data_IF_901313983699
#
_entry.id   IF_901313983699
#
_cell.length_a   1.000
_cell.length_b   1.000
_cell.length_c   1.000
_cell.angle_alpha   90.00
_cell.angle_beta   90.00
_cell.angle_gamma   90.00
#
_symmetry.space_group_name_H-M   'P 1'
#
loop_
_entity.id
_entity.type
_entity.pdbx_description
1 polymer ?
#
# COMPACT_ATOMS: atom_id res chain seq x y z
N UNK A 1 -21.61 5.67 41.91
CA UNK A 1 -22.22 4.87 40.89
C UNK A 1 -21.28 5.04 39.72
N UNK A 2 -20.45 4.06 39.42
CA UNK A 2 -19.59 4.42 37.85
C UNK A 2 -20.42 3.74 37.26
N UNK A 3 -21.34 4.45 35.86
CA UNK A 3 -22.31 4.22 34.74
C UNK A 3 -21.11 3.36 33.92
N UNK A 4 -21.17 1.85 34.13
CA UNK A 4 -20.45 1.12 33.08
C UNK A 4 -21.42 1.38 31.78
N UNK A 5 -21.50 1.86 30.79
CA UNK A 5 -22.27 1.79 29.63
C UNK A 5 -21.45 0.99 28.90
N UNK A 6 -22.58 -0.15 28.85
CA UNK A 6 -22.47 -1.17 28.34
C UNK A 6 -23.06 -1.31 26.96
N UNK A 7 -21.61 -0.99 25.87
CA UNK A 7 -22.20 -1.15 24.52
C UNK A 7 -22.69 -2.31 23.71
N UNK A 8 -23.92 -2.24 23.50
CA UNK A 8 -24.54 -3.26 22.55
C UNK A 8 -23.65 -3.07 21.23
N UNK A 9 -23.29 -4.59 21.30
CA UNK A 9 -22.61 -5.28 19.49
C UNK A 9 -24.18 -5.45 18.75
N UNK A 10 -24.36 -4.51 18.11
CA UNK A 10 -24.95 -4.44 16.68
C UNK A 10 -24.73 -5.25 15.47
N UNK A 11 -24.81 -6.55 15.77
CA UNK A 11 -24.35 -6.83 13.96
C UNK A 11 -25.83 -6.94 13.16
N UNK A 12 -25.33 -6.48 12.42
CA UNK A 12 -25.96 -6.43 11.37
C UNK A 12 -25.82 -7.46 10.71
N UNK A 13 -26.40 -8.90 10.27
CA UNK A 13 -26.66 -9.65 9.03
C UNK A 13 -27.66 -8.85 7.86
N UNK A 14 -27.18 -8.31 6.91
CA UNK A 14 -27.69 -8.07 6.29
C UNK A 14 -27.53 -8.88 4.55
N UNK A 15 -28.75 -9.67 5.03
CA UNK A 15 -28.68 -11.13 4.39
C UNK A 15 -29.49 -11.31 3.32
N UNK A 16 -29.65 -10.44 1.98
CA UNK A 16 -30.85 -10.68 1.19
C UNK A 16 -30.50 -12.22 0.31
N UNK A 17 -31.35 -13.16 0.87
CA UNK A 17 -31.46 -14.78 0.36
C UNK A 17 -31.47 -14.80 -1.06
N UNK A 18 -30.56 -15.02 -2.39
CA UNK A 18 -30.75 -15.87 -3.38
C UNK A 18 -29.26 -15.75 -4.13
N UNK A 19 -29.08 -16.97 -4.56
CA UNK A 19 -28.26 -17.76 -5.09
C UNK A 19 -26.61 -16.59 -5.60
N UNK A 20 -25.25 -16.42 -4.81
CA UNK A 20 -24.28 -16.16 -5.02
C UNK A 20 -23.70 -15.12 -4.06
N UNK A 21 -24.13 -15.10 -2.46
CA UNK A 21 -23.83 -14.04 -2.10
C UNK A 21 -22.26 -13.82 -1.55
N UNK A 22 -22.93 -12.26 -1.27
CA UNK A 22 -21.74 -11.65 -0.53
C UNK A 22 -21.66 -11.45 0.54
N UNK A 23 -20.70 -11.74 1.35
CA UNK A 23 -20.60 -11.55 3.01
C UNK A 23 -20.13 -10.58 2.97
N UNK A 24 -20.92 -10.18 4.36
CA UNK A 24 -20.46 -8.48 4.88
C UNK A 24 -20.38 -9.20 6.75
N UNK A 25 -19.99 -8.96 7.04
CA UNK A 25 -19.48 -8.89 8.54
C UNK A 25 -18.84 -7.71 9.18
N UNK A 26 -19.52 -6.40 10.07
CA UNK A 26 -19.22 -5.44 10.72
C UNK A 26 -19.15 -5.76 11.93
N UNK A 27 -18.48 -4.95 12.94
CA UNK A 27 -18.20 -4.85 14.36
C UNK A 27 -18.00 -3.67 14.66
N UNK A 28 -18.36 -3.14 15.77
CA UNK A 28 -18.61 -1.68 15.63
C UNK A 28 -18.49 -1.50 17.21
N UNK A 29 -17.24 -0.69 17.88
CA UNK A 29 -17.52 -0.43 19.73
C UNK A 29 -16.46 1.04 19.49
N UNK A 30 -17.42 2.19 20.42
CA UNK A 30 -16.92 3.39 20.53
C UNK A 30 -17.95 3.98 19.98
N UNK A 31 -18.18 5.56 19.93
CA UNK A 31 -19.18 6.48 19.55
C UNK A 31 -18.40 6.80 18.13
N UNK A 32 -19.97 7.53 17.48
CA UNK A 32 -19.80 7.97 16.14
C UNK A 32 -18.53 7.27 14.79
N UNK A 33 -18.33 6.40 15.19
CA UNK A 33 -17.90 5.39 13.85
C UNK A 33 -19.09 5.29 12.86
N UNK A 34 -18.60 5.76 11.52
CA UNK A 34 -19.48 5.60 10.30
C UNK A 34 -18.72 4.38 9.30
N UNK A 35 -20.13 3.64 9.00
CA UNK A 35 -19.28 2.26 8.28
C UNK A 35 -20.48 2.28 7.22
N UNK A 36 -19.45 2.52 5.87
CA UNK A 36 -20.27 2.12 4.52
C UNK A 36 -19.83 0.95 3.56
N UNK A 37 -20.60 -0.28 3.44
CA UNK A 37 -20.42 -1.09 2.56
C UNK A 37 -21.23 -1.29 1.50
N UNK A 38 -20.98 -1.43 0.54
CA UNK A 38 -21.27 -1.46 -1.12
C UNK A 38 -21.01 -2.59 -1.62
N UNK A 39 -21.54 -4.06 -2.18
CA UNK A 39 -21.39 -4.92 -2.47
C UNK A 39 -22.41 -5.41 -3.72
N UNK A 40 -21.88 -5.14 -4.88
CA UNK A 40 -22.39 -5.69 -6.03
C UNK A 40 -21.39 -6.71 -6.69
N UNK A 41 -22.02 -7.67 -7.27
CA UNK A 41 -21.55 -9.00 -7.93
C UNK A 41 -21.56 -10.20 -6.86
N UNK A 42 -20.81 -10.95 -7.00
CA UNK A 42 -20.57 -12.52 -6.67
C UNK A 42 -19.76 -12.86 -5.21
N UNK A 43 -20.06 -13.62 -4.29
CA UNK A 43 -18.81 -14.08 -3.74
C UNK A 43 -17.72 -13.12 -3.03
N UNK A 44 -18.08 -11.79 -2.77
CA UNK A 44 -17.20 -11.10 -2.29
C UNK A 44 -18.08 -10.99 -1.04
N UNK A 45 -16.25 -10.96 -0.25
CA UNK A 45 -16.12 -10.19 1.27
C UNK A 45 -15.83 -9.75 1.82
N UNK A 46 -16.45 -8.63 2.64
CA UNK A 46 -16.28 -7.45 3.18
C UNK A 46 -16.29 -8.15 4.97
N UNK A 47 -14.73 -7.83 5.69
CA UNK A 47 -15.05 -7.70 7.31
C UNK A 47 -14.27 -6.59 7.86
N UNK A 48 -15.54 -5.76 8.63
CA UNK A 48 -14.29 -4.76 9.25
C UNK A 48 -14.99 -4.94 10.38
N UNK A 49 -13.47 -4.44 11.31
CA UNK A 49 -14.08 -4.33 12.73
C UNK A 49 -13.28 -2.97 12.97
N UNK A 50 -14.49 -1.94 13.61
CA UNK A 50 -13.84 -0.42 14.51
C UNK A 50 -14.00 -0.15 15.59
N UNK A 51 -12.55 0.09 16.44
CA UNK A 51 -12.79 0.28 17.86
C UNK A 51 -12.50 1.99 17.73
N UNK A 52 -13.05 2.46 18.94
CA UNK A 52 -13.11 3.98 19.18
C UNK A 52 -13.71 4.39 18.75
N UNK A 53 -13.99 6.33 18.52
CA UNK A 53 -14.81 7.08 18.21
C UNK A 53 -14.30 8.05 16.64
N UNK A 54 -15.13 8.44 15.85
CA UNK A 54 -15.06 9.01 14.92
C UNK A 54 -14.22 8.46 13.42
N UNK A 55 -14.34 7.09 13.79
CA UNK A 55 -13.81 6.50 12.93
C UNK A 55 -14.65 6.20 11.55
N UNK A 56 -13.81 6.59 10.12
CA UNK A 56 -14.86 6.44 9.42
C UNK A 56 -14.25 5.28 8.17
N UNK A 57 -15.19 4.46 7.58
CA UNK A 57 -14.68 3.28 6.65
C UNK A 57 -15.85 3.21 5.90
N UNK A 58 -15.42 2.71 4.28
CA UNK A 58 -15.97 2.82 3.38
C UNK A 58 -15.16 1.82 2.17
N UNK A 59 -16.08 0.50 2.44
CA UNK A 59 -15.63 -0.59 1.17
C UNK A 59 -16.75 -0.67 0.10
N UNK A 60 -15.93 -0.46 -0.91
CA UNK A 60 -17.25 -0.32 -1.86
C UNK A 60 -16.35 -1.82 -2.91
N UNK A 61 -17.19 -2.69 -3.28
CA UNK A 61 -16.85 -3.83 -4.37
C UNK A 61 -18.09 -3.87 -5.08
N UNK A 62 -17.76 -3.21 -5.87
CA UNK A 62 -19.00 -3.05 -7.33
C UNK A 62 -18.65 -4.16 -8.81
N UNK A 63 -19.61 -4.51 -9.21
CA UNK A 63 -19.37 -5.96 -10.07
C UNK A 63 -18.47 -6.65 -9.87
N UNK A 64 -17.73 -6.85 -8.74
CA UNK A 64 -16.89 -7.66 -8.36
C UNK A 64 -16.85 -9.12 -8.18
N UNK A 65 -16.26 -10.29 -8.36
CA UNK A 65 -16.13 -11.69 -8.25
C UNK A 65 -15.00 -12.49 -7.24
N UNK A 66 -15.65 -12.66 -6.23
CA UNK A 66 -14.86 -13.24 -4.94
C UNK A 66 -13.72 -12.48 -4.65
N UNK A 67 -13.77 -11.20 -4.46
CA UNK A 67 -12.86 -10.43 -3.42
C UNK A 67 -13.24 -10.37 -1.94
N UNK A 68 -12.07 -10.36 -1.58
CA UNK A 68 -12.10 -10.16 0.19
C UNK A 68 -11.40 -9.11 0.70
N UNK A 69 -12.04 -7.79 1.18
CA UNK A 69 -11.76 -7.30 2.36
C UNK A 69 -11.72 -7.35 3.18
N UNK A 70 -10.79 -7.03 4.30
CA UNK A 70 -10.33 -7.38 5.72
C UNK A 70 -10.04 -5.85 6.56
N UNK A 71 -11.01 -5.19 7.04
CA UNK A 71 -10.34 -3.90 7.37
C UNK A 71 -10.42 -3.74 8.97
N UNK A 72 -9.43 -3.95 9.82
CA UNK A 72 -9.55 -3.41 11.44
C UNK A 72 -9.02 -1.95 11.50
N UNK A 73 -9.94 -0.89 12.15
CA UNK A 73 -9.45 0.42 12.63
C UNK A 73 -9.47 0.41 14.22
N UNK A 74 -8.52 0.97 14.86
CA UNK A 74 -8.44 1.22 16.12
C UNK A 74 -7.79 2.44 16.84
N UNK A 75 -8.45 3.21 17.81
CA UNK A 75 -8.00 4.53 17.73
C UNK A 75 -8.84 5.36 17.44
N UNK A 76 -9.30 7.09 16.84
CA UNK A 76 -9.87 8.00 16.61
C UNK A 76 -9.73 8.79 15.27
N UNK A 77 -10.91 8.71 14.38
CA UNK A 77 -10.80 9.74 13.34
C UNK A 77 -10.25 9.34 12.55
N UNK A 78 -9.98 7.61 12.17
CA UNK A 78 -9.57 6.89 11.03
C UNK A 78 -10.34 6.78 10.06
N UNK A 79 -9.50 7.05 9.18
CA UNK A 79 -10.53 7.11 7.56
C UNK A 79 -9.74 5.71 6.52
N UNK A 80 -10.47 4.56 6.45
CA UNK A 80 -10.13 3.79 5.33
C UNK A 80 -10.89 4.27 4.09
N UNK A 81 -10.92 3.99 2.80
CA UNK A 81 -11.68 3.96 1.69
C UNK A 81 -10.87 2.68 0.66
N UNK A 82 -11.30 1.75 0.51
CA UNK A 82 -11.33 0.60 -0.40
C UNK A 82 -11.99 0.14 -1.15
N UNK A 83 -11.58 0.30 -2.56
CA UNK A 83 -12.45 0.90 -3.94
C UNK A 83 -11.90 -0.81 -4.48
N UNK A 84 -12.84 -1.81 -5.33
CA UNK A 84 -12.74 -3.06 -5.79
C UNK A 84 -13.76 -2.55 -7.26
N UNK A 85 -13.28 -2.07 -8.04
CA UNK A 85 -14.17 -1.98 -9.32
C UNK A 85 -14.35 -3.40 -10.14
N UNK A 86 -15.59 -2.59 -11.08
CA UNK A 86 -16.18 -3.29 -12.14
C UNK A 86 -14.90 -4.49 -12.82
N UNK A 87 -14.58 -6.11 -13.08
CA UNK A 87 -13.53 -6.83 -13.39
C UNK A 87 -12.45 -6.86 -12.90
N UNK A 88 -12.30 -6.35 -11.46
CA UNK A 88 -11.84 -7.02 -10.58
C UNK A 88 -12.02 -8.38 -9.90
N UNK A 89 -11.20 -9.14 -9.95
CA UNK A 89 -11.43 -10.96 -9.67
C UNK A 89 -10.66 -11.61 -8.34
N UNK A 90 -11.10 -11.81 -7.40
CA UNK A 90 -10.50 -13.12 -6.24
C UNK A 90 -9.19 -11.85 -5.64
N UNK A 91 -9.38 -10.73 -5.65
CA UNK A 91 -8.31 -9.71 -5.10
C UNK A 91 -8.96 -9.91 -3.32
N UNK A 92 -7.32 -9.35 -2.62
CA UNK A 92 -7.68 -9.81 -1.24
C UNK A 92 -6.65 -7.70 -0.74
N UNK A 93 -7.67 -7.73 0.25
CA UNK A 93 -7.15 -6.41 1.01
C UNK A 93 -7.36 -6.82 2.63
N UNK A 94 -6.06 -6.32 3.16
CA UNK A 94 -5.99 -6.82 4.57
C UNK A 94 -5.57 -5.15 4.95
N UNK A 95 -6.42 -4.53 5.56
CA UNK A 95 -5.76 -3.17 6.25
C UNK A 95 -5.93 -2.99 7.82
N UNK A 96 -5.06 -2.79 8.44
CA UNK A 96 -5.01 -2.24 10.11
C UNK A 96 -4.69 -0.58 10.06
N UNK A 97 -5.53 -0.18 10.55
CA UNK A 97 -5.37 1.41 11.27
C UNK A 97 -4.97 1.50 12.67
N UNK A 98 -3.76 1.86 13.31
CA UNK A 98 -3.98 1.89 14.77
C UNK A 98 -3.37 3.44 15.03
N UNK A 99 -4.38 3.90 15.84
CA UNK A 99 -3.80 5.42 16.50
C UNK A 99 -4.73 6.35 15.84
N UNK A 100 -4.20 7.98 16.05
CA UNK A 100 -5.55 8.65 15.02
C UNK A 100 -5.27 8.86 14.19
N UNK A 101 -6.51 10.01 13.38
CA UNK A 101 -6.43 10.44 11.97
C UNK A 101 -5.57 9.97 10.97
N UNK A 102 -5.22 8.45 10.88
CA UNK A 102 -4.78 7.85 9.43
C UNK A 102 -5.60 7.51 8.84
N UNK A 103 -5.26 7.81 7.43
CA UNK A 103 -5.75 7.98 6.42
C UNK A 103 -5.27 6.77 5.53
N UNK A 104 -6.22 5.57 4.86
CA UNK A 104 -5.75 4.60 3.72
C UNK A 104 -7.29 4.51 2.71
N UNK A 105 -6.17 4.83 1.58
CA UNK A 105 -7.21 4.77 0.13
C UNK A 105 -6.64 3.58 -0.46
N UNK A 106 -7.36 2.96 -0.94
CA UNK A 106 -7.21 1.39 -1.55
C UNK A 106 -7.89 1.11 -2.63
N UNK A 107 -7.28 1.24 -4.20
CA UNK A 107 -8.65 0.98 -5.41
C UNK A 107 -7.30 0.12 -6.27
N UNK A 108 -8.45 -1.06 -6.68
CA UNK A 108 -8.14 -2.16 -7.70
C UNK A 108 -9.21 -1.81 -8.17
N UNK A 109 -8.76 -1.44 -9.68
CA UNK A 109 -9.25 -1.05 -10.78
C UNK A 109 -9.50 -2.61 -11.64
N UNK A 110 -10.34 -1.79 -13.04
CA UNK A 110 -10.53 -2.95 -14.09
C UNK A 110 -9.06 -3.85 -14.32
N UNK A 111 -9.08 -4.90 -14.81
CA UNK A 111 -8.43 -6.39 -14.84
C UNK A 111 -7.85 -6.51 -14.03
N UNK A 112 -7.79 -6.54 -12.67
CA UNK A 112 -7.21 -7.00 -11.32
C UNK A 112 -7.58 -8.17 -11.58
N UNK A 113 -6.45 -9.37 -11.07
CA UNK A 113 -6.80 -10.42 -11.18
C UNK A 113 -5.86 -11.08 -9.90
N UNK A 114 -6.52 -11.13 -8.58
CA UNK A 114 -5.27 -12.17 -7.20
C UNK A 114 -4.51 -11.24 -6.55
N UNK A 115 -4.89 -10.50 -7.11
CA UNK A 115 -3.80 -9.05 -6.57
C UNK A 115 -4.08 -9.42 -4.72
N UNK A 116 -2.92 -8.96 -3.71
CA UNK A 116 -3.03 -9.53 -2.31
C UNK A 116 -2.42 -7.59 -1.88
N UNK A 117 -3.04 -7.05 -1.36
CA UNK A 117 -2.13 -5.75 -0.32
C UNK A 117 -2.95 -6.20 0.90
N UNK A 118 -1.22 -6.03 1.57
CA UNK A 118 -1.30 -6.10 3.25
C UNK A 118 -1.10 -4.82 3.78
N UNK A 119 -1.95 -3.65 4.36
CA UNK A 119 -1.49 -2.41 4.73
C UNK A 119 -1.55 -2.57 6.64
N UNK A 120 -0.48 -2.13 6.94
CA UNK A 120 -0.06 -1.55 8.61
C UNK A 120 -0.05 0.20 9.10
N UNK A 121 -0.77 0.84 9.23
CA UNK A 121 -0.78 1.86 9.78
C UNK A 121 -0.79 2.17 11.22
N UNK A 122 0.41 1.78 12.00
CA UNK A 122 0.70 2.31 13.49
C UNK A 122 0.95 4.02 13.60
N UNK A 123 0.14 4.70 14.43
CA UNK A 123 0.79 5.86 15.12
C UNK A 123 -0.25 6.80 14.39
N UNK A 124 0.10 8.13 14.35
CA UNK A 124 -0.76 9.38 13.95
C UNK A 124 -0.70 9.96 12.55
N UNK A 125 -1.80 10.37 12.05
CA UNK A 125 -1.87 11.04 10.90
C UNK A 125 -1.24 10.56 9.98
N UNK A 126 -0.56 9.16 10.04
CA UNK A 126 0.05 8.28 8.50
C UNK A 126 -0.72 8.30 7.64
N UNK A 127 -0.94 8.63 6.30
CA UNK A 127 -1.35 8.43 4.67
C UNK A 127 -0.75 7.20 3.95
N UNK A 128 -1.63 6.50 3.45
CA UNK A 128 -1.24 5.34 2.48
C UNK A 128 -2.18 5.28 1.18
N UNK A 129 -1.87 5.47 -0.17
CA UNK A 129 -2.31 5.60 -1.38
C UNK A 129 -2.00 4.23 -2.13
N UNK A 130 -2.99 3.23 -2.10
CA UNK A 130 -2.50 2.17 -3.20
C UNK A 130 -3.57 2.60 -4.15
N UNK A 131 -2.66 2.31 -5.27
CA UNK A 131 -3.93 2.10 -7.07
C UNK A 131 -3.18 1.29 -7.59
N UNK A 132 -3.82 -0.06 -8.13
CA UNK A 132 -3.41 -1.10 -9.09
C UNK A 132 -4.58 -0.79 -10.25
N UNK A 133 -4.29 -1.14 -11.53
CA UNK A 133 -5.05 -0.69 -12.90
C UNK A 133 -4.67 -1.19 -13.74
N UNK A 134 -5.24 -1.84 -14.64
CA UNK A 134 -4.80 -2.47 -16.13
C UNK A 134 -5.37 -3.01 -16.88
N UNK A 135 -4.54 -3.49 -18.51
CA UNK A 135 -5.04 -4.87 -18.95
C UNK A 135 -4.98 -5.95 -17.88
N UNK A 136 -3.89 -6.23 -17.28
CA UNK A 136 -3.70 -8.03 -16.83
C UNK A 136 -2.65 -7.52 -15.23
N UNK A 137 -3.43 -6.51 -14.44
CA UNK A 137 -2.85 -6.50 -13.28
C UNK A 137 -3.35 -7.97 -12.39
N UNK A 138 -2.14 -8.97 -12.11
CA UNK A 138 -2.29 -10.33 -11.64
C UNK A 138 -1.10 -10.89 -10.43
N UNK A 139 -1.64 -11.36 -9.58
CA UNK A 139 -0.62 -12.02 -8.56
C UNK A 139 0.41 -10.96 -7.58
N UNK A 140 0.31 -9.55 -7.46
CA UNK A 140 0.70 -8.73 -7.21
C UNK A 140 0.44 -8.78 -5.79
N UNK A 141 1.63 -8.91 -4.90
CA UNK A 141 1.69 -8.85 -3.47
C UNK A 141 2.39 -7.25 -3.06
N UNK A 142 1.71 -6.70 -2.05
CA UNK A 142 2.01 -5.04 -1.69
C UNK A 142 1.99 -5.32 -0.03
N UNK A 143 3.12 -4.60 0.19
CA UNK A 143 3.10 -5.04 1.54
C UNK A 143 3.23 -3.90 2.41
N UNK A 144 2.97 -3.33 2.92
CA UNK A 144 3.26 -1.57 3.49
C UNK A 144 2.58 -1.63 5.06
N UNK A 145 4.05 -1.02 6.00
CA UNK A 145 4.24 -0.68 6.90
C UNK A 145 4.50 0.66 7.59
N UNK A 146 3.35 1.52 7.96
CA UNK A 146 4.17 2.71 8.38
C UNK A 146 3.80 2.70 9.58
N UNK A 147 5.00 2.89 10.85
CA UNK A 147 5.17 3.05 12.06
C UNK A 147 5.92 4.35 12.26
N UNK A 148 4.88 5.05 13.79
CA UNK A 148 5.20 6.60 13.59
C UNK A 148 4.23 7.88 13.19
N UNK A 149 4.92 9.08 13.56
CA UNK A 149 3.31 10.05 13.00
C UNK A 149 3.83 10.46 11.39
N UNK A 150 3.09 11.02 10.68
CA UNK A 150 3.17 11.69 9.72
C UNK A 150 3.89 11.01 8.20
N UNK A 151 3.59 9.72 8.24
CA UNK A 151 4.38 9.25 7.33
C UNK A 151 3.56 9.37 5.89
N UNK A 152 4.19 9.09 4.78
CA UNK A 152 3.26 9.02 3.68
C UNK A 152 3.65 7.92 2.58
N UNK A 153 2.98 6.99 2.01
CA UNK A 153 3.43 6.25 1.43
C UNK A 153 2.53 6.37 0.09
N UNK A 154 2.70 5.99 -1.15
CA UNK A 154 2.16 5.92 -2.48
C UNK A 154 2.67 4.52 -3.00
N UNK A 155 2.23 3.76 -4.04
CA UNK A 155 2.04 2.62 -4.38
C UNK A 155 1.13 2.74 -5.61
N UNK A 156 1.35 3.34 -6.86
CA UNK A 156 0.94 3.17 -8.18
C UNK A 156 1.10 1.86 -9.22
N UNK A 157 0.73 0.92 -9.64
CA UNK A 157 0.98 0.00 -10.39
C UNK A 157 -0.14 0.12 -11.56
N UNK A 158 0.12 0.60 -12.91
CA UNK A 158 -0.80 1.16 -13.61
C UNK A 158 -0.66 0.58 -15.22
N UNK A 159 -1.25 0.24 -15.78
CA UNK A 159 -0.93 -0.30 -17.66
C UNK A 159 -0.41 -1.45 -17.48
N UNK A 160 -0.66 -1.74 -18.59
CA UNK A 160 -0.13 -3.36 -19.62
C UNK A 160 -0.48 -4.16 -18.17
N UNK A 161 0.26 -5.31 -19.02
CA UNK A 161 0.53 -6.67 -18.00
C UNK A 161 1.63 -6.19 -16.70
N UNK A 162 1.26 -6.50 -15.61
CA UNK A 162 1.84 -6.68 -14.16
C UNK A 162 1.55 -8.01 -13.37
N UNK A 163 2.34 -8.42 -13.97
CA UNK A 163 2.20 -10.04 -12.73
C UNK A 163 3.25 -10.43 -11.65
N UNK A 164 2.96 -11.33 -10.71
CA UNK A 164 3.71 -11.37 -9.77
C UNK A 164 4.90 -10.20 -9.31
N UNK A 165 4.78 -9.51 -9.40
CA UNK A 165 5.08 -8.06 -8.77
C UNK A 165 5.23 -8.38 -7.01
N UNK A 166 6.49 -8.14 -6.23
CA UNK A 166 6.20 -7.85 -4.69
C UNK A 166 6.84 -6.54 -4.23
N UNK A 167 6.31 -6.25 -3.86
CA UNK A 167 6.53 -4.70 -3.34
C UNK A 167 6.23 -4.79 -1.83
N UNK A 168 7.52 -4.08 -1.37
CA UNK A 168 7.59 -3.91 0.19
C UNK A 168 7.46 -2.25 0.90
N UNK A 169 6.95 -2.21 1.12
CA UNK A 169 7.19 -0.73 1.72
C UNK A 169 7.11 -0.57 3.18
N UNK A 170 8.31 -0.35 4.29
CA UNK A 170 8.29 0.10 5.28
C UNK A 170 8.87 1.76 5.90
N UNK A 171 8.41 1.96 6.83
CA UNK A 171 8.39 3.37 7.07
C UNK A 171 8.17 3.64 8.35
N UNK A 172 9.29 3.65 9.32
CA UNK A 172 10.03 3.45 10.84
C UNK A 172 10.23 5.16 10.86
N UNK A 173 9.28 5.92 11.97
CA UNK A 173 9.65 7.37 12.41
C UNK A 173 8.65 8.53 11.88
N UNK A 174 9.10 9.36 11.76
CA UNK A 174 8.33 10.75 11.59
C UNK A 174 8.22 11.38 9.89
N UNK A 175 7.41 11.64 9.52
CA UNK A 175 7.68 12.73 8.19
C UNK A 175 7.88 11.50 7.02
N UNK A 176 8.29 10.41 7.38
CA UNK A 176 9.27 9.66 6.03
C UNK A 176 8.00 10.03 4.83
N UNK A 177 8.33 9.83 3.72
CA UNK A 177 7.87 9.58 2.00
C UNK A 177 8.09 9.01 1.35
N UNK A 178 6.90 8.12 0.90
CA UNK A 178 7.93 7.35 -0.50
C UNK A 178 6.63 6.78 -1.13
N UNK A 179 7.14 6.88 -2.53
CA UNK A 179 6.53 7.03 -3.75
C UNK A 179 7.36 5.65 -4.53
N UNK A 180 5.99 4.41 -4.70
CA UNK A 180 6.67 3.53 -6.01
C UNK A 180 5.70 3.64 -7.29
N UNK A 181 5.97 3.61 -8.22
CA UNK A 181 5.04 3.62 -9.54
C UNK A 181 5.71 2.37 -10.41
N UNK A 182 4.64 1.18 -10.76
CA UNK A 182 5.16 0.74 -11.89
C UNK A 182 3.91 0.69 -13.27
N UNK A 183 4.72 1.53 -14.35
CA UNK A 183 4.13 1.62 -15.48
C UNK A 183 3.87 0.97 -16.60
N UNK A 184 3.76 0.25 -17.61
CA UNK A 184 3.86 -0.71 -18.76
C UNK A 184 3.54 -2.09 -18.57
N UNK A 185 4.93 -2.63 -18.64
CA UNK A 185 5.11 -4.32 -18.42
C UNK A 185 5.99 -4.53 -17.00
N UNK A 186 5.57 -5.26 -16.20
CA UNK A 186 6.47 -5.37 -14.53
C UNK A 186 5.79 -6.48 -14.58
N UNK A 187 6.72 -7.36 -14.83
CA UNK A 187 6.96 -9.33 -14.28
C UNK A 187 7.70 -9.56 -13.63
N UNK A 188 7.37 -10.08 -12.18
CA UNK A 188 8.24 -10.33 -11.21
C UNK A 188 9.25 -9.57 -10.60
N UNK A 189 8.82 -8.11 -10.87
CA UNK A 189 9.76 -7.25 -10.01
C UNK A 189 9.76 -7.58 -8.25
N UNK A 190 10.79 -7.18 -7.76
CA UNK A 190 10.91 -7.15 -6.23
C UNK A 190 11.16 -5.61 -6.16
N UNK A 191 10.39 -4.71 -5.38
CA UNK A 191 11.09 -3.58 -5.00
C UNK A 191 10.85 -3.70 -3.40
N UNK A 192 11.79 -2.82 -2.26
CA UNK A 192 11.74 -2.85 -1.26
C UNK A 192 12.87 -1.87 -0.90
N UNK A 193 11.43 -0.76 -0.59
CA UNK A 193 11.84 0.70 0.09
C UNK A 193 12.08 0.48 2.04
N UNK A 194 12.97 0.92 2.52
CA UNK A 194 12.67 0.72 3.72
C UNK A 194 13.56 2.73 4.23
N UNK A 195 12.46 3.22 5.18
CA UNK A 195 12.92 4.38 5.65
C UNK A 195 13.11 4.36 7.63
N UNK A 196 13.90 4.53 7.43
CA UNK A 196 14.43 4.11 9.52
C UNK A 196 14.38 5.95 9.95
N UNK A 197 14.40 6.45 10.39
CA UNK A 197 14.69 7.82 11.08
C UNK A 197 13.53 8.89 10.02
N UNK A 198 13.73 10.19 10.31
CA UNK A 198 12.82 11.51 10.56
C UNK A 198 13.15 11.88 8.88
N UNK A 199 11.79 12.31 8.23
CA UNK A 199 12.01 13.30 7.01
C UNK A 199 12.66 12.33 5.61
N UNK A 200 12.96 11.05 5.75
CA UNK A 200 13.53 10.34 4.69
C UNK A 200 12.49 10.33 3.32
N UNK A 201 13.20 10.71 2.08
CA UNK A 201 12.18 10.57 0.80
C UNK A 201 12.75 9.51 -0.06
N UNK A 202 12.14 8.50 -0.36
CA UNK A 202 12.03 7.52 -1.64
C UNK A 202 11.16 7.69 -2.90
N UNK A 203 11.92 7.92 -3.75
CA UNK A 203 11.13 7.82 -4.99
C UNK A 203 11.76 6.95 -5.74
N UNK A 204 10.95 5.66 -6.52
CA UNK A 204 11.03 4.70 -7.46
C UNK A 204 9.90 4.62 -8.36
N UNK A 205 10.34 4.85 -9.40
CA UNK A 205 9.83 4.47 -10.88
C UNK A 205 10.24 3.20 -11.74
N UNK A 206 9.60 2.85 -12.05
CA UNK A 206 9.77 1.62 -13.20
C UNK A 206 8.93 1.87 -14.63
N UNK A 207 9.63 2.18 -15.27
CA UNK A 207 8.96 2.34 -16.67
C UNK A 207 8.83 1.10 -17.93
N UNK A 208 8.19 1.36 -18.59
CA UNK A 208 8.50 0.28 -19.74
C UNK A 208 8.03 -1.51 -19.66
N UNK A 209 9.11 -2.00 -20.44
CA UNK A 209 9.51 -3.62 -19.89
C UNK A 209 9.93 -3.87 -19.03
N UNK A 210 9.75 -3.88 -17.85
CA UNK A 210 10.85 -4.47 -16.79
C UNK A 210 10.09 -6.12 -16.36
N UNK A 211 11.32 -7.12 -16.47
CA UNK A 211 11.72 -8.19 -16.06
C UNK A 211 12.37 -8.32 -15.37
N UNK A 212 12.25 -9.34 -13.73
CA UNK A 212 13.19 -9.40 -12.95
C UNK A 212 13.73 -8.42 -12.17
N UNK A 213 13.54 -7.37 -12.44
CA UNK A 213 13.92 -6.31 -11.52
C UNK A 213 14.25 -6.24 -10.15
N UNK A 214 15.14 -5.91 -9.12
CA UNK A 214 15.54 -6.18 -8.26
C UNK A 214 15.98 -4.81 -7.53
N UNK A 215 15.08 -4.03 -6.86
CA UNK A 215 15.43 -2.68 -6.11
C UNK A 215 15.25 -2.87 -4.36
N UNK A 216 16.46 -2.28 -3.93
CA UNK A 216 16.52 -2.50 -2.95
C UNK A 216 17.12 -1.34 -2.07
N UNK A 217 15.98 -0.78 -1.50
CA UNK A 217 16.24 1.23 -0.83
C UNK A 217 16.24 0.83 0.38
N UNK A 218 17.11 1.42 1.09
CA UNK A 218 17.27 1.46 2.06
C UNK A 218 18.10 2.97 3.07
N UNK A 219 16.73 3.77 3.64
CA UNK A 219 17.69 5.45 4.28
C UNK A 219 17.68 5.01 5.44
N UNK A 220 18.77 5.18 6.31
CA UNK A 220 18.60 5.04 7.57
C UNK A 220 19.53 6.88 8.41
N UNK A 221 18.44 7.06 9.03
CA UNK A 221 18.78 8.63 9.45
C UNK A 221 17.78 9.60 9.12
N UNK A 222 18.45 10.86 9.43
CA UNK A 222 16.90 12.07 8.71
C UNK A 222 17.37 12.53 7.28
N UNK A 223 16.64 12.84 6.52
CA UNK A 223 15.96 13.65 5.47
C UNK A 223 16.89 13.40 4.37
N UNK A 224 16.74 11.77 4.03
CA UNK A 224 17.93 11.55 3.12
C UNK A 224 16.87 11.15 1.65
N UNK A 225 17.21 11.42 0.70
CA UNK A 225 16.70 11.45 -0.45
C UNK A 225 17.04 10.11 -1.19
N UNK A 226 16.40 9.50 -2.05
CA UNK A 226 16.59 8.53 -3.16
C UNK A 226 15.79 8.56 -3.80
N UNK A 227 16.13 8.49 -5.38
CA UNK A 227 15.11 8.85 -6.35
C UNK A 227 15.78 7.77 -7.56
N UNK A 228 14.70 6.66 -8.24
CA UNK A 228 15.38 5.63 -8.47
C UNK A 228 14.15 5.41 -9.84
N UNK A 229 14.93 5.21 -11.02
CA UNK A 229 14.23 5.25 -12.37
C UNK A 229 14.82 4.57 -13.13
N UNK A 230 13.95 3.07 -13.36
CA UNK A 230 14.34 2.06 -13.99
C UNK A 230 13.54 1.92 -15.99
N UNK A 231 13.76 1.72 -17.05
CA UNK A 231 13.31 2.26 -17.93
C UNK A 231 13.57 0.98 -18.83
N UNK A 232 12.19 -0.30 -19.30
CA UNK A 232 13.03 -0.92 -20.20
C UNK A 232 13.99 -2.48 -19.46
N UNK A 233 14.33 -2.29 -18.49
CA UNK A 233 15.20 -3.19 -17.93
C UNK A 233 14.96 -4.52 -17.52
N UNK A 234 15.73 -5.42 -17.84
CA UNK A 234 15.82 -7.03 -17.36
C UNK A 234 16.69 -7.81 -16.64
N UNK A 235 16.35 -8.38 -15.65
CA UNK A 235 17.39 -8.81 -14.37
C UNK A 235 18.03 -7.78 -14.06
N UNK A 236 17.97 -6.43 -13.50
CA UNK A 236 18.67 -5.99 -13.04
C UNK A 236 18.50 -5.57 -11.55
N UNK A 237 19.98 -5.19 -10.84
CA UNK A 237 19.58 -5.20 -8.95
C UNK A 237 20.03 -4.01 -9.25
N UNK A 238 19.13 -3.56 -8.24
CA UNK A 238 19.62 -1.37 -7.94
C UNK A 238 19.54 -1.93 -6.26
N UNK A 239 20.58 -1.68 -5.61
CA UNK A 239 20.59 -1.64 -3.80
C UNK A 239 21.20 -0.02 -3.94
N UNK A 240 20.45 0.39 -3.09
CA UNK A 240 21.25 1.76 -2.52
C UNK A 240 21.12 1.90 -0.64
N UNK A 241 22.32 2.03 -0.48
CA UNK A 241 22.10 2.34 0.87
C UNK A 241 22.57 3.68 1.23
N UNK A 242 21.40 4.39 2.18
CA UNK A 242 22.18 5.80 2.99
C UNK A 242 21.93 5.79 4.37
N UNK A 243 23.33 5.96 4.96
CA UNK A 243 23.17 6.05 6.44
C UNK A 243 24.22 7.79 7.06
N UNK A 244 23.32 7.88 7.46
CA UNK A 244 23.58 9.71 8.19
C UNK A 244 22.19 10.69 7.66
N UNK A 245 22.60 11.85 7.57
CA UNK A 245 21.85 12.81 7.29
C UNK A 245 22.26 13.39 5.76
N UNK A 246 20.79 13.80 5.37
CA UNK A 246 20.64 15.17 4.25
C UNK A 246 21.55 14.13 3.07
N UNK A 247 22.12 13.08 3.28
CA UNK A 247 22.38 11.95 1.89
C UNK A 247 21.65 12.35 0.36
N UNK A 248 21.88 12.00 -0.59
CA UNK A 248 21.30 12.47 -1.87
C UNK A 248 21.70 11.24 -2.88
N UNK A 249 20.73 10.34 -3.19
CA UNK A 249 21.23 9.88 -4.59
C UNK A 249 20.41 9.58 -5.20
N UNK A 250 20.60 9.65 -6.97
CA UNK A 250 19.58 9.48 -7.96
C UNK A 250 20.17 8.66 -8.80
N UNK A 251 19.49 7.53 -9.05
CA UNK A 251 20.07 6.49 -9.90
C UNK A 251 18.84 5.94 -11.17
N UNK A 252 19.28 6.28 -12.53
CA UNK A 252 18.94 6.01 -13.69
C UNK A 252 19.36 4.68 -14.77
N UNK A 253 18.74 4.08 -14.96
CA UNK A 253 18.85 3.26 -16.18
C UNK A 253 18.02 2.40 -16.88
N UNK A 254 18.35 2.72 -18.23
CA UNK A 254 17.66 3.10 -19.45
C UNK A 254 18.45 1.64 -20.32
N UNK A 255 17.25 0.80 -20.56
CA UNK A 255 17.57 -0.40 -21.59
C UNK A 255 18.29 -1.13 -21.19
N UNK A 256 18.59 -1.33 -19.66
CA UNK A 256 19.57 -1.71 -19.26
C UNK A 256 18.91 -3.63 -19.11
N UNK A 257 20.24 -4.40 -19.38
CA UNK A 257 20.09 -5.98 -19.00
C UNK A 257 21.28 -6.69 -18.28
N UNK A 258 20.93 -7.31 -17.12
CA UNK A 258 21.80 -7.62 -16.37
C UNK A 258 22.71 -6.91 -15.71
N UNK A 259 22.66 -5.80 -15.47
CA UNK A 259 23.07 -4.86 -14.79
C UNK A 259 23.27 -4.54 -13.45
N UNK A 260 24.02 -4.66 -12.63
CA UNK A 260 24.33 -4.25 -11.15
C UNK A 260 24.60 -2.96 -10.49
N UNK A 261 23.69 -1.90 -10.19
CA UNK A 261 24.28 -0.75 -9.59
C UNK A 261 24.20 -0.91 -7.76
N UNK A 262 25.32 -0.92 -7.24
CA UNK A 262 25.21 -0.73 -5.99
C UNK A 262 25.91 0.67 -5.35
N UNK A 263 25.32 1.53 -4.95
CA UNK A 263 25.31 2.27 -4.01
C UNK A 263 25.76 2.77 -2.51
N UNK A 264 26.21 2.75 -2.07
CA UNK A 264 26.55 3.13 -0.72
C UNK A 264 27.10 4.44 0.05
N UNK A 265 26.04 5.44 0.50
CA UNK A 265 26.74 6.29 1.38
C UNK A 265 26.57 6.57 2.39
N UNK A 266 27.79 6.80 3.19
CA UNK A 266 27.75 6.87 5.23
C UNK A 266 28.10 8.23 5.04
N UNK A 267 27.37 9.12 6.11
CA UNK A 267 27.81 10.52 6.59
C UNK A 267 26.76 11.32 5.85
N UNK A 268 26.98 12.44 5.97
CA UNK A 268 26.15 13.72 6.12
C UNK A 268 26.64 14.45 4.51
N UNK A 269 25.17 14.83 3.98
CA UNK A 269 25.12 15.57 2.87
C UNK A 269 25.73 15.28 1.88
N UNK A 270 25.90 13.51 1.69
CA UNK A 270 26.34 12.63 0.40
C UNK A 270 25.94 12.79 -0.46
N UNK A 271 26.43 13.14 -1.68
CA UNK A 271 25.38 13.11 -2.96
C UNK A 271 26.01 12.03 -4.10
N UNK A 272 24.99 11.46 -4.62
CA UNK A 272 25.38 10.18 -5.88
C UNK A 272 24.20 10.16 -7.04
N UNK A 273 25.56 10.21 -7.83
CA UNK A 273 24.67 9.61 -9.72
C UNK A 273 25.01 8.84 -10.12
N UNK A 274 24.18 8.19 -10.67
CA UNK A 274 24.13 6.76 -11.14
C UNK A 274 23.35 6.62 -12.22
N UNK A 275 24.12 6.91 -14.03
CA UNK A 275 23.49 6.68 -15.24
C UNK A 275 23.99 5.61 -15.94
N UNK A 276 23.12 4.70 -16.57
CA UNK A 276 23.36 3.71 -17.00
C UNK A 276 22.12 3.55 -18.38
#
# INVERSE_FOLDING_TARGET
MKHVLVAFVLVFLAGNFALGQNVNTTTQSGQRNNLKVEQEGKNNTAIQTQSGNDNNATIKQSKAIGNRTELLQSGNKNNAAITQEKGAADNKVHLTQSGDLNKAQITQGKGTRSNTVKAVQGGDQNSLTIKQSGTNVSKNLTNVSQSGNKNKGSISQEGGVITGNKIDLNQDGNQNSASISQTGQAVNNQLTVRQSGDQNTAKLAQKGSNRDAKVNLTQSGNKNTAGITQEGTVSTKVNVLQSGNDNATTITQTNSGKNAVDVTQSGNKNKAAVEQ
#
